data_IF_777493623713
#
_entry.id   IF_777493623713
#
_cell.length_a   1.000
_cell.length_b   1.000
_cell.length_c   1.000
_cell.angle_alpha   90.00
_cell.angle_beta   90.00
_cell.angle_gamma   90.00
#
_symmetry.space_group_name_H-M   'P 1'
#
loop_
_entity.id
_entity.type
_entity.pdbx_description
1 polymer ?
#
# COMPACT_ATOMS: atom_id res chain seq x y z
N UNK A 1 4.85 7.11 14.38
CA UNK A 1 3.39 7.11 12.95
C UNK A 1 2.23 7.90 13.77
N UNK A 2 2.50 8.68 13.20
CA UNK A 2 0.53 9.52 13.01
C UNK A 2 -0.81 8.44 13.07
N UNK A 3 -1.34 8.94 13.87
CA UNK A 3 -2.49 7.73 13.62
C UNK A 3 -3.28 7.69 12.44
N UNK A 4 -2.81 6.26 11.87
CA UNK A 4 -3.77 5.88 10.42
C UNK A 4 -4.60 6.62 9.92
N UNK A 5 -5.83 6.80 11.34
CA UNK A 5 -7.48 6.86 11.17
C UNK A 5 -7.18 8.35 10.85
N UNK A 6 -6.83 9.06 11.25
CA UNK A 6 -6.36 10.42 11.00
C UNK A 6 -5.69 10.96 9.52
N UNK A 7 -4.82 9.95 8.71
CA UNK A 7 -4.38 10.04 7.79
C UNK A 7 -5.02 9.72 6.95
N UNK A 8 -5.54 8.87 6.92
CA UNK A 8 -7.22 8.67 6.31
C UNK A 8 -8.29 9.60 5.68
N UNK A 9 -8.38 9.94 7.22
CA UNK A 9 -9.95 11.09 6.81
C UNK A 9 -8.87 12.28 6.15
N UNK A 10 -7.85 12.76 6.81
CA UNK A 10 -7.04 14.03 5.66
C UNK A 10 -6.54 13.49 4.31
N UNK A 11 -6.33 12.09 4.08
CA UNK A 11 -6.40 12.17 2.37
C UNK A 11 -7.68 11.76 1.97
N UNK A 12 -8.99 11.90 2.45
CA UNK A 12 -10.24 11.73 1.97
C UNK A 12 -10.83 13.20 1.92
N UNK A 13 -10.41 14.44 3.07
CA UNK A 13 -10.96 15.36 2.59
C UNK A 13 -9.98 16.57 1.95
N UNK A 14 -8.74 16.27 1.53
CA UNK A 14 -7.67 16.90 1.14
C UNK A 14 -7.54 18.15 1.67
N UNK A 15 -6.72 19.38 1.31
CA UNK A 15 -5.31 18.83 0.33
C UNK A 15 -4.34 18.21 1.59
N UNK A 16 -3.96 17.30 0.90
CA UNK A 16 -2.43 16.83 1.52
C UNK A 16 -1.16 17.13 1.32
N UNK A 17 0.06 16.94 2.55
CA UNK A 17 1.06 17.27 1.94
C UNK A 17 1.93 16.38 0.99
N UNK A 18 2.69 17.52 0.41
CA UNK A 18 3.22 17.28 -0.74
C UNK A 18 4.07 16.02 -0.88
N UNK A 19 4.56 15.30 -0.17
CA UNK A 19 5.39 14.42 0.06
C UNK A 19 4.38 13.17 0.67
N UNK A 20 2.94 13.36 0.62
CA UNK A 20 2.40 11.94 0.78
C UNK A 20 2.23 11.38 -0.98
N UNK A 21 1.53 10.49 -0.99
CA UNK A 21 1.11 9.88 -2.12
C UNK A 21 -0.20 9.17 -1.83
N UNK A 22 -1.39 9.59 -1.94
CA UNK A 22 -2.58 9.21 -2.28
C UNK A 22 -3.43 8.35 -3.59
N UNK A 23 -3.65 7.07 -3.01
CA UNK A 23 -4.16 6.71 -4.22
C UNK A 23 -5.86 5.92 -4.12
N UNK A 24 -6.60 6.50 -4.92
CA UNK A 24 -8.21 6.64 -4.69
C UNK A 24 -8.56 5.41 -5.81
N UNK A 25 -9.66 4.19 -5.67
CA UNK A 25 -10.63 3.44 -6.65
C UNK A 25 -11.70 3.53 -6.34
N UNK A 26 -12.84 4.37 -6.90
CA UNK A 26 -13.98 3.46 -7.53
C UNK A 26 -14.07 2.64 -7.04
N UNK A 27 -14.82 1.77 -6.48
CA UNK A 27 -15.68 0.40 -5.95
C UNK A 27 -16.07 0.37 -7.47
N UNK A 28 -15.87 -0.65 -8.30
CA UNK A 28 -16.79 -1.70 -9.24
C UNK A 28 -18.09 -1.53 -8.46
N UNK A 29 -18.94 -2.14 -9.93
CA UNK A 29 -20.27 -2.07 -9.58
C UNK A 29 -19.83 -3.73 -9.44
N UNK A 30 -20.37 -4.60 -8.18
CA UNK A 30 -20.17 -5.56 -8.02
C UNK A 30 -21.66 -6.05 -8.69
N UNK A 31 -21.19 -6.85 -10.04
CA UNK A 31 -22.22 -7.57 -10.69
C UNK A 31 -22.11 -9.14 -9.31
N UNK A 32 -23.19 -9.08 -8.62
CA UNK A 32 -23.39 -10.33 -8.04
C UNK A 32 -23.21 -10.53 -6.45
N UNK A 33 -24.49 -10.48 -6.11
CA UNK A 33 -24.71 -10.82 -4.62
C UNK A 33 -23.68 -10.67 -2.85
N UNK A 34 -23.06 -9.50 -3.40
CA UNK A 34 -21.99 -8.82 -1.93
C UNK A 34 -22.40 -7.81 -1.60
N UNK A 35 -23.49 -7.41 -1.06
CA UNK A 35 -23.84 -6.27 -0.34
C UNK A 35 -22.63 -5.49 0.58
N UNK A 36 -21.61 -4.94 0.33
CA UNK A 36 -21.46 -3.85 0.36
C UNK A 36 -22.45 -2.66 0.42
N UNK A 37 -22.92 -1.89 1.88
CA UNK A 37 -23.53 -1.36 1.98
C UNK A 37 -23.21 -0.27 1.51
N UNK A 38 -23.81 0.84 0.59
CA UNK A 38 -23.67 2.16 0.04
C UNK A 38 -22.85 2.98 0.58
N UNK A 39 -22.66 3.07 1.83
CA UNK A 39 -22.18 3.67 2.66
C UNK A 39 -20.65 3.49 2.89
N UNK A 40 -19.94 2.01 3.05
CA UNK A 40 -18.49 2.12 2.69
C UNK A 40 -17.79 2.79 2.13
N UNK A 41 -16.77 3.51 2.43
CA UNK A 41 -15.93 4.36 1.92
C UNK A 41 -15.04 3.51 0.53
N UNK A 42 -14.50 4.29 -0.70
CA UNK A 42 -14.12 3.97 -1.26
C UNK A 42 -12.69 3.50 -0.51
N UNK A 43 -12.41 2.17 -1.13
CA UNK A 43 -10.80 2.08 -0.88
C UNK A 43 -9.62 3.22 -0.99
N UNK A 44 -8.55 3.19 -0.13
CA UNK A 44 -7.86 4.50 0.07
C UNK A 44 -6.50 3.92 -0.12
N UNK A 45 -5.43 3.92 -0.33
CA UNK A 45 -3.96 3.86 0.22
C UNK A 45 -3.39 5.20 -0.06
N UNK A 46 -2.77 5.16 1.40
CA UNK A 46 -1.86 6.19 1.10
C UNK A 46 -0.81 6.17 1.84
N UNK A 47 0.80 6.61 0.56
CA UNK A 47 1.76 6.73 1.21
C UNK A 47 2.47 7.49 2.01
N UNK A 48 2.64 7.87 3.24
CA UNK A 48 3.24 9.11 3.77
C UNK A 48 4.94 8.74 4.41
N UNK A 49 5.41 9.74 4.62
CA UNK A 49 7.18 9.59 4.70
C UNK A 49 7.32 8.62 6.19
N UNK A 50 6.27 8.39 6.62
CA UNK A 50 5.76 7.42 8.10
C UNK A 50 6.26 5.91 7.61
N UNK A 51 5.19 5.45 6.45
CA UNK A 51 4.71 4.54 6.32
C UNK A 51 3.45 4.33 5.11
N UNK A 52 2.99 3.29 5.15
CA UNK A 52 1.83 3.14 4.31
C UNK A 52 0.60 2.64 4.88
N UNK A 53 -0.69 3.24 4.17
CA UNK A 53 -1.51 2.96 5.38
C UNK A 53 -2.79 2.99 4.06
N UNK A 54 -3.63 1.21 3.77
CA UNK A 54 -4.65 1.22 3.26
C UNK A 54 -5.79 1.00 3.69
N UNK A 55 -6.78 1.23 3.57
CA UNK A 55 -8.17 0.96 3.40
C UNK A 55 -8.71 0.04 2.87
N UNK A 56 -9.11 -1.12 3.11
CA UNK A 56 -9.90 -1.94 1.97
C UNK A 56 -11.09 -1.65 1.66
N UNK A 57 -11.78 -2.10 3.25
CA UNK A 57 -13.11 -2.01 3.07
C UNK A 57 -13.53 -1.92 5.05
N UNK A 58 -14.52 -2.06 5.32
CA UNK A 58 -15.14 -2.15 6.55
C UNK A 58 -14.85 -3.57 7.63
N UNK A 59 -14.50 -4.50 6.86
CA UNK A 59 -14.36 -5.60 7.34
C UNK A 59 -13.05 -6.12 7.84
N UNK A 60 -12.29 -5.76 6.68
CA UNK A 60 -10.70 -5.37 6.86
C UNK A 60 -10.09 -3.99 6.93
N UNK A 61 -10.30 -3.14 8.21
CA UNK A 61 -10.27 -1.88 7.80
C UNK A 61 -9.23 -1.24 7.84
N UNK A 62 -7.92 -1.87 7.93
CA UNK A 62 -6.91 -1.28 8.25
C UNK A 62 -5.60 -2.08 7.84
N UNK A 63 -4.71 -1.88 6.63
CA UNK A 63 -3.49 -2.60 6.45
C UNK A 63 -2.60 -1.32 6.89
N UNK A 64 -1.90 -1.54 7.68
CA UNK A 64 -0.66 -0.66 7.81
C UNK A 64 0.91 -1.10 7.97
N UNK A 65 1.38 -0.54 7.15
CA UNK A 65 3.34 -1.12 7.56
C UNK A 65 3.91 0.68 7.86
N UNK A 66 4.55 0.14 9.21
CA UNK A 66 5.29 1.11 9.85
C UNK A 66 6.71 0.99 9.56
N UNK A 67 7.24 2.22 8.75
CA UNK A 67 8.78 2.00 8.49
C UNK A 67 9.49 2.22 9.85
N UNK A 68 9.36 2.48 10.90
CA UNK A 68 10.03 2.78 11.85
C UNK A 68 10.28 1.59 12.40
N UNK A 69 9.51 0.20 12.01
CA UNK A 69 9.67 -0.83 12.33
C UNK A 69 10.69 -1.92 11.46
N UNK A 70 11.06 -1.09 10.23
CA UNK A 70 11.10 -2.19 9.38
C UNK A 70 13.04 -2.16 9.29
N UNK A 71 13.80 -3.01 9.67
CA UNK A 71 15.25 -3.08 9.20
C UNK A 71 15.41 -3.22 7.98
N UNK A 72 15.03 -3.32 6.94
CA UNK A 72 15.16 -3.58 5.26
C UNK A 72 13.83 -4.04 4.72
N UNK A 73 14.06 -3.48 3.57
CA UNK A 73 12.65 -3.43 2.29
C UNK A 73 13.49 -4.51 0.92
N UNK A 74 12.99 -5.55 0.93
CA UNK A 74 13.22 -6.05 -0.85
C UNK A 74 12.03 -6.19 -1.90
N UNK A 75 12.20 -5.35 -3.02
CA UNK A 75 11.41 -5.81 -3.97
C UNK A 75 11.57 -6.99 -4.74
N UNK A 76 10.35 -8.21 -5.41
CA UNK A 76 10.21 -8.52 -5.62
C UNK A 76 9.54 -8.76 -6.67
N UNK A 77 9.86 -9.20 -7.59
CA UNK A 77 8.85 -9.79 -8.41
C UNK A 77 9.08 -11.09 -9.37
N UNK A 78 7.76 -12.06 -9.94
CA UNK A 78 7.91 -13.24 -10.14
C UNK A 78 7.23 -13.34 -11.65
N UNK A 79 8.11 -13.66 -12.42
CA UNK A 79 6.80 -13.55 -13.95
C UNK A 79 6.49 -15.31 -13.84
N UNK A 80 5.03 -15.47 -14.32
CA UNK A 80 4.58 -16.98 -15.04
C UNK A 80 4.10 -17.08 -16.21
N UNK A 81 4.68 -17.93 -16.83
CA UNK A 81 3.77 -18.02 -18.42
C UNK A 81 3.52 -19.59 -17.89
N UNK A 82 2.20 -19.20 -18.82
CA UNK A 82 1.62 -20.47 -19.28
C UNK A 82 1.39 -21.34 -20.96
N UNK A 83 1.80 -22.56 -20.72
CA UNK A 83 2.03 -23.09 -22.19
C UNK A 83 0.96 -23.15 -23.50
N UNK A 84 0.17 -21.94 -23.02
CA UNK A 84 -1.33 -21.71 -23.93
C UNK A 84 -0.85 -20.40 -24.00
N UNK A 85 -0.06 -19.43 -23.55
CA UNK A 85 -0.03 -17.45 -23.42
C UNK A 85 1.35 -16.96 -24.23
N UNK A 86 1.42 -16.60 -25.07
CA UNK A 86 2.47 -15.43 -25.39
C UNK A 86 3.01 -14.83 -24.53
N UNK A 87 2.04 -14.20 -23.42
CA UNK A 87 2.03 -13.46 -22.39
C UNK A 87 2.67 -13.87 -21.23
N UNK A 88 3.24 -13.04 -20.43
CA UNK A 88 4.02 -13.44 -19.52
C UNK A 88 3.08 -12.64 -17.98
N UNK A 89 2.39 -13.19 -16.71
CA UNK A 89 2.11 -12.72 -16.10
C UNK A 89 2.92 -11.91 -14.90
N UNK A 90 3.44 -10.97 -14.30
CA UNK A 90 4.10 -10.19 -13.84
C UNK A 90 3.46 -9.58 -12.49
N UNK A 91 4.11 -10.91 -11.19
CA UNK A 91 3.67 -10.58 -9.43
C UNK A 91 4.54 -9.65 -8.91
N UNK A 92 4.27 -8.51 -8.54
CA UNK A 92 5.38 -7.79 -7.88
C UNK A 92 5.05 -7.34 -6.67
N UNK A 93 5.82 -7.37 -5.71
CA UNK A 93 5.61 -7.18 -3.77
C UNK A 93 6.88 -6.75 -3.62
N UNK A 94 7.10 -6.14 -2.06
CA UNK A 94 7.83 -5.77 -1.41
C UNK A 94 8.28 -6.75 -0.47
N UNK A 95 9.01 -7.47 0.28
CA UNK A 95 9.48 -8.10 1.65
C UNK A 95 10.00 -6.97 2.25
N UNK A 96 9.37 -7.59 3.46
CA UNK A 96 9.16 -6.39 4.40
C UNK A 96 10.01 -7.16 5.39
N UNK A 97 11.25 -6.98 6.27
CA UNK A 97 11.99 -7.31 7.37
C UNK A 97 11.87 -6.43 8.66
N UNK A 98 11.34 -6.87 9.43
CA UNK A 98 11.02 -5.86 10.58
C UNK A 98 12.33 -6.16 11.68
N UNK A 99 12.72 -4.94 12.65
CA UNK A 99 13.54 -4.93 13.54
C UNK A 99 13.63 -6.00 14.31
N UNK A 100 12.25 -6.17 14.84
CA UNK A 100 12.13 -7.56 15.53
C UNK A 100 12.41 -9.26 15.28
N UNK A 101 13.24 -9.02 13.26
CA UNK A 101 13.45 -10.27 13.20
C UNK A 101 12.36 -10.84 12.30
N UNK A 102 10.87 -10.53 12.48
CA UNK A 102 9.87 -10.83 11.94
C UNK A 102 9.74 -10.02 10.06
N UNK A 103 9.27 -11.06 9.36
CA UNK A 103 9.32 -11.03 8.01
C UNK A 103 7.53 -11.23 7.38
N UNK A 104 7.44 -10.44 6.98
CA UNK A 104 6.01 -10.19 5.99
C UNK A 104 6.41 -9.54 4.79
N UNK A 105 5.17 -10.39 3.88
CA UNK A 105 5.20 -9.62 2.31
C UNK A 105 3.80 -8.66 1.96
N UNK A 106 4.58 -7.72 1.99
CA UNK A 106 3.52 -6.20 1.72
C UNK A 106 3.34 -6.20 -0.08
N UNK A 107 1.94 -6.20 -0.31
CA UNK A 107 1.53 -5.83 -1.29
C UNK A 107 -0.09 -5.07 -1.23
N UNK A 108 -0.14 -4.19 -2.22
CA UNK A 108 -1.54 -3.21 -1.64
C UNK A 108 -2.60 -4.13 -2.06
N UNK A 109 -3.85 -4.43 -1.22
CA UNK A 109 -4.53 -5.31 -1.10
C UNK A 109 -5.35 -4.78 -2.40
N UNK A 110 -5.77 -3.24 -3.28
CA UNK A 110 -6.68 -2.85 -3.73
C UNK A 110 -6.18 -2.11 -4.74
N UNK A 111 -4.84 -1.66 -4.83
CA UNK A 111 -3.79 -1.38 -5.86
C UNK A 111 -2.53 -2.32 -6.37
N UNK A 112 -3.13 -3.69 -6.08
CA UNK A 112 -2.16 -4.70 -7.03
C UNK A 112 -1.68 -4.83 -7.99
N UNK A 113 -1.83 -4.44 -8.82
CA UNK A 113 -1.63 -4.00 -10.07
C UNK A 113 -1.22 -2.42 -10.53
N UNK A 114 -1.54 -1.66 -9.54
CA UNK A 114 -0.63 -0.22 -10.01
C UNK A 114 0.50 -0.38 -9.48
N UNK A 115 1.54 -0.58 -10.16
CA UNK A 115 2.99 -0.39 -10.34
C UNK A 115 4.05 1.07 -9.45
N UNK A 116 2.94 2.31 -10.07
CA UNK A 116 3.14 3.28 -8.92
C UNK A 116 3.10 3.29 -7.59
N UNK A 117 1.98 2.22 -7.28
CA UNK A 117 1.70 2.12 -5.49
C UNK A 117 3.32 1.44 -4.78
N UNK A 118 3.60 0.59 -5.40
CA UNK A 118 4.75 -0.11 -5.23
C UNK A 118 5.92 0.69 -5.21
N UNK A 119 6.07 1.74 -6.44
CA UNK A 119 7.26 2.55 -6.59
C UNK A 119 7.29 3.92 -5.50
N UNK A 120 6.58 4.00 -5.11
CA UNK A 120 6.13 5.45 -4.19
C UNK A 120 5.86 4.61 -2.48
N UNK A 121 5.89 3.14 -2.65
CA UNK A 121 6.52 2.55 -1.48
C UNK A 121 7.64 2.77 -0.85
N UNK A 122 8.52 2.20 -2.18
CA UNK A 122 10.23 2.15 -2.41
C UNK A 122 10.51 3.37 -2.40
N UNK A 123 9.70 4.77 -2.87
CA UNK A 123 10.62 5.82 -2.84
C UNK A 123 10.18 6.66 -1.38
N UNK A 124 8.93 6.49 -1.22
CA UNK A 124 9.03 7.30 0.67
C UNK A 124 10.22 5.98 1.63
N UNK A 125 9.78 5.08 1.64
CA UNK A 125 11.35 4.35 2.65
C UNK A 125 12.67 4.93 2.29
N UNK A 126 12.93 5.01 1.01
CA UNK A 126 14.40 5.45 0.86
C UNK A 126 14.72 6.74 1.41
N UNK A 127 13.07 7.50 1.18
CA UNK A 127 13.60 8.93 2.09
C UNK A 127 13.64 8.75 3.45
N UNK A 128 13.05 7.78 4.06
CA UNK A 128 12.77 8.00 5.18
C UNK A 128 14.14 7.71 6.14
N UNK A 129 14.85 6.24 5.38
CA UNK A 129 16.01 6.04 5.60
C UNK A 129 17.31 6.97 5.60
N UNK A 130 16.98 7.66 4.67
CA UNK A 130 18.17 8.81 3.66
C UNK A 130 17.79 10.16 5.78
N UNK A 131 16.94 10.01 5.69
CA UNK A 131 16.32 10.93 6.75
C UNK A 131 17.03 10.34 8.48
N UNK A 132 16.71 9.55 8.42
CA UNK A 132 17.26 8.23 9.75
C UNK A 132 19.15 8.46 9.61
N UNK A 133 19.73 8.15 8.28
CA UNK A 133 20.81 8.24 8.71
C UNK A 133 21.62 9.14 8.93
N UNK A 134 21.15 10.36 8.65
CA UNK A 134 21.55 11.64 8.56
C UNK A 134 21.74 12.37 10.15
N UNK A 135 21.07 11.49 11.10
CA UNK A 135 21.33 11.81 13.00
C UNK A 135 21.56 10.66 13.17
#
# INVERSE_FOLDING_TARGET
>A
MTDPRTILTQARQGPVPANWRVFTKKRGKVSGFLRGTSEDPNPLLVITPEGAIEYKDERKPLTIVNFYELADITLKATASTSSSSSFATLSVWVDLSYSDGTKAKWRSTSFADNQQAIQAFIEAYGAHKALQGRY
#
